data_IF_685665547996
#
_entry.id   IF_685665547996
#
_cell.length_a   1.000
_cell.length_b   1.000
_cell.length_c   1.000
_cell.angle_alpha   90.00
_cell.angle_beta   90.00
_cell.angle_gamma   90.00
#
_symmetry.space_group_name_H-M   'P 1'
#
loop_
_entity.id
_entity.type
_entity.pdbx_description
1 polymer ?
#
# COMPACT_ATOMS: atom_id res chain seq x y z
N UNK A 1 -0.66 18.05 -17.81
CA UNK A 1 -0.48 17.65 -16.39
C UNK A 1 -1.13 17.77 -15.62
N UNK A 2 -1.75 17.02 -14.43
CA UNK A 2 -2.86 17.81 -13.89
C UNK A 2 -2.69 19.16 -12.78
N UNK A 3 -2.75 20.44 -13.38
CA UNK A 3 -3.64 21.06 -13.06
C UNK A 3 -4.51 21.74 -12.23
N UNK A 4 -4.45 20.34 -10.64
CA UNK A 4 -6.09 20.84 -10.21
C UNK A 4 -4.99 21.09 -8.48
N UNK A 5 -4.08 22.41 -8.82
CA UNK A 5 -3.54 23.65 -7.67
C UNK A 5 -4.70 24.37 -7.92
N UNK A 6 -5.71 24.93 -6.94
CA UNK A 6 -6.32 26.02 -6.86
C UNK A 6 -5.40 27.09 -5.71
N UNK A 7 -5.66 28.21 -5.62
CA UNK A 7 -5.03 29.37 -5.35
C UNK A 7 -6.34 29.36 -4.05
N UNK A 8 -6.06 29.26 -2.63
CA UNK A 8 -6.95 29.36 -1.35
C UNK A 8 -6.63 31.04 -1.29
N UNK A 9 -7.68 31.82 -0.76
CA UNK A 9 -7.06 32.75 0.11
C UNK A 9 -7.67 32.77 1.55
N UNK A 10 -6.81 33.26 2.57
CA UNK A 10 -6.70 33.15 3.99
C UNK A 10 -7.41 34.64 4.54
N UNK A 11 -8.46 34.69 5.30
CA UNK A 11 -9.05 35.73 5.87
C UNK A 11 -7.93 36.71 5.96
N UNK A 12 -6.67 36.85 6.05
CA UNK A 12 -5.82 37.32 5.85
C UNK A 12 -4.95 38.07 4.74
N UNK A 13 -5.79 37.81 3.64
CA UNK A 13 -5.46 38.09 2.12
C UNK A 13 -4.21 37.43 1.92
N UNK A 14 -3.80 36.26 2.61
CA UNK A 14 -2.71 35.70 2.11
C UNK A 14 -3.00 34.26 0.83
N UNK A 15 -2.42 33.89 0.16
CA UNK A 15 -2.51 33.32 -0.66
C UNK A 15 -2.01 32.16 -0.50
N UNK A 16 -2.83 30.90 -1.01
CA UNK A 16 -2.13 29.77 -0.66
C UNK A 16 -2.12 28.53 -2.00
N UNK A 17 -1.38 28.03 -2.13
CA UNK A 17 -1.31 26.89 -3.65
C UNK A 17 -2.21 25.68 -2.73
N UNK A 18 -3.54 25.22 -3.19
CA UNK A 18 -3.83 23.81 -2.18
C UNK A 18 -3.88 23.00 -3.29
N UNK A 19 -4.31 21.53 -3.29
CA UNK A 19 -4.38 20.10 -4.14
C UNK A 19 -5.06 19.48 -3.15
N UNK A 20 -5.94 20.07 -2.54
CA UNK A 20 -7.15 19.25 -1.59
C UNK A 20 -7.91 18.13 -2.66
N UNK A 21 -8.55 18.29 -3.66
CA UNK A 21 -9.29 17.36 -4.63
C UNK A 21 -8.36 16.12 -4.32
N UNK A 22 -7.19 16.26 -5.26
CA UNK A 22 -6.21 14.95 -5.27
C UNK A 22 -5.43 14.16 -4.47
N UNK A 23 -5.43 14.96 -3.03
CA UNK A 23 -5.25 14.73 -1.97
C UNK A 23 -6.52 14.04 -1.28
N UNK A 24 -7.57 14.45 -1.20
CA UNK A 24 -8.60 13.83 -0.76
C UNK A 24 -8.85 12.52 -1.41
N UNK A 25 -8.73 12.79 -2.45
CA UNK A 25 -8.94 11.70 -3.81
C UNK A 25 -8.02 10.10 -3.36
N UNK A 26 -6.71 10.39 -3.14
CA UNK A 26 -6.06 9.68 -2.57
C UNK A 26 -5.98 9.22 -1.23
N UNK A 27 -6.56 10.02 -0.49
CA UNK A 27 -7.01 9.66 1.37
C UNK A 27 -8.06 8.85 1.20
N UNK A 28 -8.90 8.52 0.35
CA UNK A 28 -10.47 7.48 -0.07
C UNK A 28 -10.20 6.59 -0.70
N UNK A 29 -8.69 6.05 -1.78
CA UNK A 29 -8.08 5.39 -2.16
C UNK A 29 -7.33 4.55 -1.46
N UNK A 30 -6.21 5.09 -0.09
CA UNK A 30 -6.08 4.57 0.85
C UNK A 30 -6.59 3.95 1.84
N UNK A 31 -7.95 4.51 2.16
CA UNK A 31 -9.12 4.00 3.27
C UNK A 31 -9.73 2.72 2.80
N UNK A 32 -9.94 2.78 1.58
CA UNK A 32 -10.61 1.60 0.80
C UNK A 32 -9.86 0.53 0.74
N UNK A 33 -8.29 0.94 0.68
CA UNK A 33 -7.16 -0.28 0.78
C UNK A 33 -6.92 -0.51 -0.92
N UNK A 34 -7.13 0.37 -2.02
CA UNK A 34 -7.05 0.08 -2.82
C UNK A 34 -4.86 0.19 -3.07
N UNK A 35 -4.60 1.23 -2.67
CA UNK A 35 -3.40 1.81 -2.41
C UNK A 35 -2.67 2.02 -1.53
N UNK A 36 -1.20 2.05 -1.22
CA UNK A 36 -0.26 2.66 -0.18
C UNK A 36 0.52 3.55 -0.16
N UNK A 37 0.46 4.38 0.08
CA UNK A 37 0.89 5.76 -0.03
C UNK A 37 2.46 6.11 0.76
N UNK A 38 3.44 6.20 0.59
CA UNK A 38 5.00 6.71 1.07
C UNK A 38 4.51 8.34 1.32
N UNK A 39 4.41 9.02 2.10
CA UNK A 39 4.43 10.90 2.28
C UNK A 39 5.87 10.83 3.12
N UNK A 40 6.52 12.08 2.45
CA UNK A 40 7.69 12.14 2.89
C UNK A 40 7.18 13.84 3.28
N UNK A 41 7.94 14.38 4.63
CA UNK A 41 7.84 15.74 5.08
C UNK A 41 8.19 16.84 3.81
N UNK A 42 6.77 17.81 3.18
CA UNK A 42 7.55 18.85 2.13
C UNK A 42 7.94 20.41 3.39
N UNK A 43 9.20 20.14 3.45
CA UNK A 43 9.45 21.74 4.12
C UNK A 43 8.96 23.15 3.48
N UNK A 44 8.89 22.87 2.67
CA UNK A 44 8.20 24.33 1.84
C UNK A 44 6.50 24.47 2.10
N UNK A 45 6.10 23.63 1.87
CA UNK A 45 4.46 23.34 2.11
C UNK A 45 4.28 22.80 3.57
N UNK A 46 5.09 22.73 4.37
CA UNK A 46 4.82 22.24 6.02
C UNK A 46 3.62 21.60 5.91
N UNK A 47 3.86 20.11 4.98
CA UNK A 47 2.56 19.30 4.75
C UNK A 47 3.31 17.78 4.62
N UNK A 48 2.99 16.75 4.61
CA UNK A 48 3.56 15.34 3.90
C UNK A 48 2.40 15.11 2.66
N UNK A 49 3.46 15.04 1.88
CA UNK A 49 3.18 15.12 0.41
C UNK A 49 3.26 13.63 -0.27
N UNK A 50 2.35 13.09 -1.13
CA UNK A 50 2.22 11.63 -1.30
C UNK A 50 3.29 11.98 -2.34
N UNK A 51 4.35 10.75 -2.13
CA UNK A 51 5.48 11.07 -2.46
C UNK A 51 5.69 9.61 -3.43
N UNK A 52 4.93 8.63 -3.20
CA UNK A 52 5.13 7.30 -4.10
C UNK A 52 3.78 6.62 -3.71
N UNK A 53 3.03 5.68 -4.84
CA UNK A 53 2.02 5.35 -4.21
C UNK A 53 2.22 3.35 -4.71
N UNK A 54 1.62 3.09 -3.96
CA UNK A 54 2.10 1.44 -4.65
C UNK A 54 0.46 1.05 -4.46
N UNK A 55 0.01 0.21 -5.78
CA UNK A 55 -1.04 -0.40 -5.86
C UNK A 55 -1.27 -1.93 -5.24
N UNK A 56 -2.73 -1.84 -4.72
CA UNK A 56 -2.34 -3.21 -4.10
C UNK A 56 -3.21 -3.99 -5.11
N UNK A 57 -3.34 -5.43 -4.75
CA UNK A 57 -4.24 -6.23 -5.19
C UNK A 57 -5.58 -5.93 -5.29
N UNK A 58 -6.24 -5.29 -4.07
CA UNK A 58 -7.56 -4.62 -4.02
C UNK A 58 -7.71 -3.91 -5.39
N UNK A 59 -6.77 -3.21 -5.92
CA UNK A 59 -6.55 -2.03 -6.95
C UNK A 59 -7.41 -2.91 -8.26
N UNK A 60 -6.70 -3.60 -8.52
CA UNK A 60 -6.79 -4.79 -9.96
C UNK A 60 -8.20 -5.63 -9.65
N UNK A 61 -8.41 -5.93 -8.42
CA UNK A 61 -9.97 -6.47 -8.42
C UNK A 61 -11.20 -5.83 -8.68
N UNK A 62 -10.94 -4.78 -8.75
CA UNK A 62 -11.91 -3.06 -8.58
C UNK A 62 -12.22 -3.43 -9.85
N UNK A 63 -11.15 -3.96 -11.18
CA UNK A 63 -10.71 -4.21 -12.47
C UNK A 63 -12.05 -5.15 -12.60
N UNK A 64 -12.12 -6.10 -11.97
CA UNK A 64 -12.29 -7.80 -12.03
C UNK A 64 -12.08 -8.53 -12.86
N UNK A 65 -10.58 -7.95 -12.58
CA UNK A 65 -9.26 -9.01 -12.41
C UNK A 65 -8.98 -9.81 -11.54
N UNK A 66 -8.94 -11.02 -11.59
CA UNK A 66 -9.45 -12.00 -10.58
C UNK A 66 -7.57 -12.00 -9.72
N UNK A 67 -7.37 -12.89 -9.08
CA UNK A 67 -6.42 -12.88 -8.47
C UNK A 67 -5.69 -14.00 -9.23
N UNK A 68 -6.25 -15.17 -9.43
CA UNK A 68 -5.50 -16.22 -10.26
C UNK A 68 -5.30 -15.49 -11.97
N UNK A 69 -5.70 -14.43 -12.54
CA UNK A 69 -5.76 -13.88 -13.57
C UNK A 69 -4.55 -13.10 -13.27
N UNK A 70 -4.26 -12.43 -12.50
CA UNK A 70 -3.21 -11.37 -12.08
C UNK A 70 -1.84 -12.19 -12.23
N UNK A 71 -1.78 -13.42 -10.82
CA UNK A 71 -0.93 -14.45 -11.32
C UNK A 71 -0.38 -14.60 -12.62
N UNK A 72 -1.14 -14.61 -12.91
CA UNK A 72 -1.27 -15.52 -14.36
C UNK A 72 -0.16 -14.70 -15.25
N UNK A 73 -0.88 -13.34 -15.61
CA UNK A 73 -0.28 -12.95 -15.89
C UNK A 73 1.29 -12.01 -15.38
N UNK A 74 1.90 -11.71 -13.85
CA UNK A 74 3.08 -11.96 -13.61
C UNK A 74 3.82 -12.96 -13.88
N UNK A 75 3.42 -14.37 -13.89
CA UNK A 75 3.86 -15.73 -14.57
C UNK A 75 4.34 -15.32 -15.89
N UNK A 76 2.91 -15.05 -16.62
CA UNK A 76 4.06 -15.09 -18.13
C UNK A 76 4.53 -14.29 -18.56
N UNK A 77 4.61 -12.73 -17.92
CA UNK A 77 5.59 -11.70 -18.21
C UNK A 77 6.65 -12.39 -17.82
N UNK A 78 6.83 -13.03 -16.90
CA UNK A 78 8.19 -13.55 -16.19
C UNK A 78 8.61 -14.43 -17.05
N UNK A 79 7.93 -15.74 -18.03
CA UNK A 79 8.61 -16.55 -18.84
C UNK A 79 8.78 -15.83 -19.82
N UNK A 80 7.99 -14.96 -20.63
CA UNK A 80 8.14 -13.97 -21.56
C UNK A 80 9.62 -13.22 -21.45
N UNK A 81 9.86 -12.92 -20.81
CA UNK A 81 11.43 -12.29 -20.35
C UNK A 81 12.45 -12.93 -20.14
N UNK A 82 12.06 -14.57 -19.80
CA UNK A 82 13.32 -15.42 -19.69
C UNK A 82 13.53 -16.12 -21.43
N UNK A 83 12.43 -16.15 -21.84
CA UNK A 83 12.26 -16.55 -23.57
C UNK A 83 12.71 -15.85 -24.52
N UNK A 84 13.04 -14.58 -24.15
CA UNK A 84 13.39 -13.83 -24.83
C UNK A 84 15.26 -12.72 -24.68
N UNK A 85 15.98 -13.95 -23.42
CA UNK A 85 16.59 -13.36 -22.81
C UNK A 85 16.64 -11.52 -22.62
N UNK A 86 15.31 -11.39 -22.28
CA UNK A 86 15.41 -9.98 -21.89
C UNK A 86 15.37 -9.54 -20.04
N UNK A 87 15.88 -10.70 -19.90
CA UNK A 87 15.74 -10.65 -17.80
C UNK A 87 17.19 -9.14 -17.50
N UNK A 88 18.20 -9.22 -18.29
CA UNK A 88 19.11 -8.42 -18.02
C UNK A 88 18.86 -6.73 -19.11
N UNK A 89 18.36 -6.86 -20.18
CA UNK A 89 17.86 -5.71 -20.21
C UNK A 89 16.51 -5.11 -19.51
N UNK A 90 15.90 -5.71 -18.68
CA UNK A 90 14.89 -5.05 -18.11
C UNK A 90 15.04 -4.90 -16.80
N UNK A 91 16.57 -5.29 -16.41
CA UNK A 91 17.08 -4.92 -14.91
C UNK A 91 17.59 -3.66 -15.39
N UNK A 92 18.32 -3.41 -15.97
CA UNK A 92 18.69 -2.37 -16.74
C UNK A 92 17.80 -0.70 -16.73
N UNK A 93 16.67 -1.42 -17.35
CA UNK A 93 15.63 -0.29 -17.30
C UNK A 93 15.13 0.18 -15.99
N UNK A 94 15.02 -1.07 -15.27
CA UNK A 94 14.31 -0.88 -13.78
C UNK A 94 15.41 -0.06 -13.15
N UNK A 95 16.96 -0.23 -13.19
CA UNK A 95 17.96 0.28 -12.93
C UNK A 95 17.95 2.00 -13.04
N UNK A 96 17.81 2.28 -14.35
CA UNK A 96 17.40 3.57 -15.32
C UNK A 96 16.32 4.38 -14.50
N UNK A 97 15.41 3.84 -14.32
CA UNK A 97 13.93 3.98 -13.50
C UNK A 97 13.81 4.58 -12.14
N UNK A 98 14.91 3.59 -11.28
CA UNK A 98 15.10 3.77 -10.34
C UNK A 98 16.11 5.34 -10.05
N UNK A 99 16.88 5.64 -11.16
CA UNK A 99 18.29 6.55 -10.79
C UNK A 99 17.11 7.54 -11.25
N UNK A 100 16.24 7.55 -12.39
CA UNK A 100 15.17 8.92 -12.35
C UNK A 100 13.86 9.23 -11.39
N UNK A 101 13.83 8.34 -10.65
CA UNK A 101 13.02 8.62 -9.44
C UNK A 101 13.65 9.30 -8.40
N UNK A 102 14.81 8.88 -8.46
CA UNK A 102 15.72 9.50 -7.26
C UNK A 102 16.44 10.96 -7.82
N UNK A 103 16.54 11.19 -8.89
CA UNK A 103 16.70 12.10 -9.71
C UNK A 103 15.36 13.56 -9.82
N UNK A 104 14.05 12.68 -9.26
CA UNK A 104 12.95 13.51 -9.16
C UNK A 104 12.65 13.99 -7.60
N UNK A 105 13.75 13.91 -6.60
CA UNK A 105 13.43 13.73 -5.47
C UNK A 105 12.11 12.70 -4.85
N UNK A 106 11.78 11.93 -5.74
CA UNK A 106 10.85 10.81 -5.19
C UNK A 106 11.26 10.29 -3.92
N UNK A 107 10.71 9.96 -3.03
CA UNK A 107 10.75 8.76 -2.06
C UNK A 107 11.51 7.70 -1.69
N UNK A 108 12.51 7.51 -1.14
CA UNK A 108 13.16 5.99 -1.51
C UNK A 108 12.58 5.40 -0.40
N UNK A 109 12.40 3.85 -0.66
CA UNK A 109 11.76 2.69 0.17
C UNK A 109 12.58 2.19 1.35
N UNK A 110 14.26 2.55 0.62
CA UNK A 110 15.28 2.22 1.87
C UNK A 110 15.24 2.13 3.01
N UNK A 111 14.86 3.39 3.78
CA UNK A 111 14.68 4.29 5.24
C UNK A 111 13.35 3.30 5.89
N UNK A 112 12.14 3.27 5.15
CA UNK A 112 10.86 2.64 5.93
C UNK A 112 10.76 1.77 5.91
N UNK A 113 11.53 0.69 6.54
CA UNK A 113 11.28 -0.93 7.27
C UNK A 113 10.07 -1.58 7.34
N UNK A 114 9.27 -0.80 7.85
CA UNK A 114 7.65 -1.40 7.89
C UNK A 114 6.86 -1.40 6.53
N UNK A 115 7.20 -0.11 6.03
CA UNK A 115 6.23 -0.12 4.43
C UNK A 115 7.67 -1.57 3.62
N UNK A 116 8.73 -1.55 3.57
CA UNK A 116 9.36 -2.40 2.85
C UNK A 116 8.12 -4.06 3.65
N UNK A 117 8.50 -4.23 4.79
CA UNK A 117 8.14 -5.58 4.97
C UNK A 117 6.47 -5.57 4.81
N UNK A 118 5.73 -4.64 4.41
CA UNK A 118 4.19 -4.56 4.18
C UNK A 118 4.27 -5.15 2.73
N UNK A 119 4.96 -4.05 1.67
CA UNK A 119 4.48 -4.67 0.50
C UNK A 119 5.51 -6.19 0.19
N UNK A 120 6.35 -6.84 0.70
CA UNK A 120 6.69 -8.07 0.64
C UNK A 120 5.96 -8.73 1.51
N UNK A 121 5.40 -8.45 2.44
CA UNK A 121 3.94 -9.33 2.84
C UNK A 121 3.41 -9.79 1.89
N UNK A 122 2.34 -8.66 1.20
CA UNK A 122 1.48 -8.56 0.22
C UNK A 122 1.78 -9.45 -1.28
N UNK A 123 3.27 -9.19 -1.71
CA UNK A 123 3.85 -9.92 -3.05
C UNK A 123 3.93 -11.54 -2.71
N UNK A 124 4.17 -12.04 -1.10
CA UNK A 124 3.98 -13.15 -0.65
C UNK A 124 2.15 -13.47 -0.99
N UNK A 125 1.64 -13.01 -0.37
CA UNK A 125 0.09 -13.23 -0.10
C UNK A 125 -0.33 -13.58 -1.40
N UNK A 126 -0.06 -12.81 -2.55
CA UNK A 126 -0.24 -12.78 -3.81
C UNK A 126 0.24 -14.03 -4.11
N UNK A 127 1.60 -14.34 -4.35
CA UNK A 127 2.28 -15.12 -5.62
C UNK A 127 2.16 -16.90 -4.79
N UNK A 128 2.29 -16.51 -3.52
CA UNK A 128 2.97 -17.78 -2.82
C UNK A 128 4.47 -17.85 -2.75
N UNK A 129 4.83 -18.80 -1.94
CA UNK A 129 6.31 -19.63 -1.74
C UNK A 129 7.02 -19.65 -2.90
N UNK A 130 6.18 -20.83 -3.73
CA UNK A 130 6.53 -21.59 -4.96
C UNK A 130 6.98 -20.46 -5.98
N UNK A 131 6.18 -19.13 -6.63
CA UNK A 131 5.97 -18.62 -7.39
C UNK A 131 7.09 -17.45 -7.20
N UNK A 132 7.29 -17.08 -5.95
CA UNK A 132 8.63 -16.22 -5.87
C UNK A 132 9.71 -17.30 -5.79
N UNK A 133 9.79 -18.19 -5.12
CA UNK A 133 11.29 -19.55 -5.98
C UNK A 133 11.06 -19.01 -7.24
N UNK A 134 10.37 -19.83 -8.03
CA UNK A 134 10.50 -19.56 -9.54
C UNK A 134 10.74 -18.20 -10.54
N UNK A 135 10.12 -16.90 -9.89
CA UNK A 135 10.72 -15.51 -10.26
C UNK A 135 11.78 -15.68 -10.02
N UNK A 136 12.23 -16.29 -9.40
CA UNK A 136 13.63 -15.15 -8.14
C UNK A 136 14.57 -16.38 -9.27
N UNK A 137 14.60 -17.25 -9.71
CA UNK A 137 15.40 -18.35 -10.52
C UNK A 137 16.01 -17.13 -11.75
N UNK A 138 17.47 -17.10 -12.11
CA UNK A 138 18.04 -16.65 -13.41
C UNK A 138 17.91 -17.57 -14.33
N UNK A 139 17.66 -18.42 -14.69
CA UNK A 139 17.19 -19.65 -14.86
C UNK A 139 16.12 -20.74 -14.70
N UNK A 140 15.06 -20.38 -14.96
CA UNK A 140 14.51 -21.61 -14.29
C UNK A 140 14.47 -22.90 -14.98
N UNK A 141 14.75 -24.05 -14.18
CA UNK A 141 14.89 -25.31 -14.49
C UNK A 141 13.85 -26.28 -14.99
N UNK A 142 12.49 -25.78 -14.94
CA UNK A 142 11.01 -26.86 -15.21
C UNK A 142 10.17 -25.28 -15.63
N UNK A 143 10.82 -24.54 -17.02
CA UNK A 143 9.68 -23.70 -17.12
C UNK A 143 8.69 -23.42 -18.39
N UNK A 144 8.80 -24.95 -18.75
CA UNK A 144 7.72 -25.13 -19.33
C UNK A 144 7.06 -25.90 -18.78
N UNK A 145 6.98 -27.06 -17.91
CA UNK A 145 6.10 -27.53 -16.87
C UNK A 145 5.17 -27.01 -15.97
N UNK A 146 5.61 -25.39 -15.50
CA UNK A 146 4.64 -25.15 -14.92
C UNK A 146 3.40 -24.62 -15.48
N UNK A 147 2.35 -25.50 -15.25
CA UNK A 147 1.11 -25.29 -15.39
C UNK A 147 1.01 -24.71 -13.72
N UNK A 148 0.78 -23.70 -14.19
CA UNK A 148 0.31 -23.00 -12.78
C UNK A 148 -0.99 -23.42 -12.71
N UNK A 149 -0.74 -24.36 -11.80
CA UNK A 149 -1.53 -25.07 -10.65
C UNK A 149 -2.90 -24.60 -10.76
N UNK A 150 -4.24 -24.92 -12.03
CA UNK A 150 -5.37 -24.32 -11.89
C UNK A 150 -6.07 -24.26 -10.70
N UNK A 151 -6.04 -24.76 -9.70
CA UNK A 151 -6.47 -24.74 -8.47
C UNK A 151 -5.38 -24.19 -7.08
N UNK A 152 -4.51 -23.36 -7.49
CA UNK A 152 -3.76 -23.24 -6.65
C UNK A 152 -5.07 -21.67 -5.74
N UNK A 153 -5.90 -22.45 -5.20
CA UNK A 153 -6.65 -21.58 -3.92
C UNK A 153 -7.23 -20.62 -4.33
N UNK A 154 -9.02 -20.42 -4.47
CA UNK A 154 -9.79 -19.63 -4.44
C UNK A 154 -9.96 -19.41 -2.69
N UNK A 155 -8.99 -18.58 -2.01
CA UNK A 155 -10.00 -17.94 -1.01
C UNK A 155 -11.01 -17.34 -0.80
N UNK A 156 -12.13 -17.32 -0.61
CA UNK A 156 -13.70 -16.61 -0.56
C UNK A 156 -13.14 -15.36 0.13
N UNK A 157 -12.77 -14.49 -0.59
CA UNK A 157 -12.51 -13.43 -0.16
C UNK A 157 -13.48 -11.98 0.35
N UNK A 158 -14.49 -12.27 -0.36
CA UNK A 158 -15.38 -10.73 -0.22
C UNK A 158 -16.40 -11.51 -0.03
N UNK A 159 -16.67 -12.50 0.38
CA UNK A 159 -18.14 -13.27 1.00
C UNK A 159 -18.51 -14.55 0.81
N UNK A 160 -18.93 -14.89 1.93
CA UNK A 160 -19.44 -16.51 2.45
C UNK A 160 -19.94 -17.17 1.25
N UNK A 161 -20.82 -16.46 0.24
CA UNK A 161 -21.13 -17.42 -0.82
C UNK A 161 -19.98 -18.08 -1.71
N UNK A 162 -18.84 -17.31 -1.88
CA UNK A 162 -18.03 -17.58 -2.14
C UNK A 162 -17.02 -18.69 -2.35
N UNK A 163 -17.59 -19.15 -1.20
CA UNK A 163 -16.83 -20.58 -0.28
C UNK A 163 -16.52 -21.74 -0.89
N UNK A 164 -16.09 -22.39 -1.21
CA UNK A 164 -16.71 -23.91 -2.17
C UNK A 164 -16.55 -25.06 -0.84
N UNK A 165 -15.49 -25.01 0.41
CA UNK A 165 -15.43 -25.94 1.72
C UNK A 165 -15.60 -25.27 2.53
N UNK A 166 -15.79 -26.05 3.95
CA UNK A 166 -15.90 -25.60 4.98
C UNK A 166 -15.04 -25.05 5.67
N UNK A 167 -13.35 -25.63 5.62
CA UNK A 167 -12.06 -25.27 6.06
C UNK A 167 -12.08 -23.89 5.39
N UNK A 168 -12.63 -23.26 4.00
CA UNK A 168 -12.01 -21.73 3.51
C UNK A 168 -12.98 -21.45 4.23
N UNK A 169 -14.45 -21.27 4.56
CA UNK A 169 -15.34 -19.95 5.21
C UNK A 169 -14.64 -20.05 6.88
N UNK A 170 -14.03 -21.24 7.35
CA UNK A 170 -13.25 -21.34 8.88
C UNK A 170 -11.97 -20.18 8.91
N UNK A 171 -11.18 -20.43 7.65
CA UNK A 171 -10.29 -19.61 7.80
C UNK A 171 -10.72 -17.84 7.33
N UNK A 172 -11.70 -17.88 6.68
CA UNK A 172 -12.33 -15.99 6.67
C UNK A 172 -12.70 -15.86 7.36
N UNK A 173 -13.75 -16.51 8.67
CA UNK A 173 -13.95 -16.17 9.50
C UNK A 173 -12.91 -15.80 10.76
N UNK A 174 -11.72 -16.49 10.72
CA UNK A 174 -10.47 -15.91 11.62
C UNK A 174 -9.98 -14.81 11.09
N UNK A 175 -9.67 -14.47 9.44
CA UNK A 175 -9.07 -13.51 9.55
C UNK A 175 -10.36 -11.80 9.62
N UNK A 176 -11.36 -12.36 9.47
CA UNK A 176 -12.48 -11.51 9.37
C UNK A 176 -12.06 -10.81 10.93
N UNK A 177 -12.48 -11.67 11.88
CA UNK A 177 -12.21 -11.73 13.27
C UNK A 177 -10.68 -11.17 13.89
N UNK A 178 -9.80 -11.34 13.19
CA UNK A 178 -8.46 -11.36 13.57
C UNK A 178 -8.68 -9.65 12.75
N UNK A 179 -8.80 -9.51 11.84
CA UNK A 179 -8.98 -7.94 11.14
C UNK A 179 -9.84 -6.73 11.89
N UNK A 180 -11.13 -7.47 12.86
CA UNK A 180 -11.51 -6.49 13.71
C UNK A 180 -11.49 -5.90 14.63
N UNK A 181 -10.46 -7.20 15.19
CA UNK A 181 -9.46 -6.94 16.17
C UNK A 181 -8.62 -6.17 15.89
N UNK A 182 -7.98 -6.13 14.87
CA UNK A 182 -6.80 -4.73 14.78
C UNK A 182 -7.20 -3.74 14.56
N UNK A 183 -8.69 -3.61 14.02
CA UNK A 183 -9.23 -1.63 13.87
C UNK A 183 -9.99 -1.77 15.58
N UNK A 184 -10.16 -2.51 16.36
CA UNK A 184 -10.53 -2.10 17.88
C UNK A 184 -9.28 -1.80 18.30
N UNK A 185 -8.50 -2.38 18.57
CA UNK A 185 -7.14 -1.94 19.33
C UNK A 185 -6.55 -0.44 18.53
N UNK A 186 -7.01 -0.27 17.04
CA UNK A 186 -6.63 0.84 16.66
C UNK A 186 -7.32 1.91 17.27
N UNK A 187 -8.49 1.82 17.11
CA UNK A 187 -9.52 2.96 17.92
C UNK A 187 -9.47 2.68 19.57
N UNK A 188 -9.12 1.81 19.95
CA UNK A 188 -8.42 2.08 21.63
C UNK A 188 -7.39 3.08 21.81
N UNK A 189 -6.64 2.73 20.65
CA UNK A 189 -5.37 3.80 20.96
C UNK A 189 -5.59 4.96 20.42
N UNK A 190 -6.17 5.16 19.43
CA UNK A 190 -6.24 6.16 18.90
C UNK A 190 -7.12 7.18 20.30
N UNK A 191 -8.17 6.52 20.67
CA UNK A 191 -9.44 7.06 21.88
C UNK A 191 -7.76 7.82 22.97
N UNK A 192 -7.47 6.69 23.75
CA UNK A 192 -6.00 6.74 24.66
C UNK A 192 -5.33 8.51 24.57
N UNK A 193 -4.41 7.93 23.13
CA UNK A 193 -4.33 9.16 22.56
C UNK A 193 -4.75 10.26 22.41
N UNK A 194 -6.19 10.18 22.55
CA UNK A 194 -6.85 12.09 22.54
C UNK A 194 -6.82 12.02 24.01
N UNK A 195 -7.27 11.07 24.98
CA UNK A 195 -7.67 11.37 26.20
C UNK A 195 -6.26 11.93 26.96
N UNK A 196 -5.10 11.49 26.73
CA UNK A 196 -4.05 11.90 27.17
C UNK A 196 -3.57 13.28 26.67
N UNK A 197 -3.68 13.80 25.30
CA UNK A 197 -3.88 14.93 25.09
C UNK A 197 -4.60 16.35 25.41
N UNK A 198 -5.53 15.86 25.84
CA UNK A 198 -6.57 16.07 26.68
C UNK A 198 -6.39 16.62 28.04
N UNK A 199 -6.15 15.08 28.91
CA UNK A 199 -5.20 15.40 30.33
C UNK A 199 -3.56 16.76 30.18
N UNK A 200 -2.84 16.09 29.30
CA UNK A 200 -1.88 16.81 29.15
C UNK A 200 -2.24 18.89 28.86
N UNK A 201 -3.17 18.63 28.17
CA UNK A 201 -3.53 20.28 28.02
C UNK A 201 -4.15 21.21 29.69
N UNK A 202 -5.37 20.13 30.07
CA UNK A 202 -5.51 20.57 31.34
C UNK A 202 -4.62 20.57 32.32
N UNK A 203 -3.37 20.04 32.46
CA UNK A 203 -2.55 20.11 33.30
C UNK A 203 -1.74 21.17 32.96
N UNK A 204 -1.78 21.98 31.64
CA UNK A 204 -1.00 22.86 31.41
C UNK A 204 -1.75 23.99 31.62
N UNK A 205 -2.90 24.01 31.47
CA UNK A 205 -3.98 25.10 31.90
C UNK A 205 -3.91 25.25 33.18
N UNK A 206 -3.95 24.75 34.21
CA UNK A 206 -3.78 24.56 35.60
C UNK A 206 -2.72 24.99 36.06
N UNK A 207 -1.42 24.64 35.66
CA UNK A 207 -0.19 25.14 35.64
C UNK A 207 0.04 26.66 35.39
N UNK A 208 -1.17 27.17 34.10
CA UNK A 208 -0.76 28.85 33.80
C UNK A 208 -1.63 29.36 34.65
N UNK A 209 -3.00 29.12 35.29
CA UNK A 209 -3.09 29.29 36.13
C UNK A 209 -2.55 29.71 37.37
N UNK A 210 -1.63 28.68 38.11
CA UNK A 210 -1.22 28.68 39.19
C UNK A 210 0.15 29.91 39.24
N UNK A 211 0.81 29.74 38.03
CA UNK A 211 1.30 31.07 37.74
C UNK A 211 0.83 32.47 37.73
N UNK A 212 -0.93 32.65 37.45
CA UNK A 212 -0.85 33.90 37.06
C UNK A 212 -1.64 34.57 38.58
N UNK A 213 -1.81 33.62 39.99
CA UNK A 213 -2.36 33.98 40.69
C UNK A 213 -1.47 34.81 41.50
#
# INVERSE_FOLDING_TARGET
MCNQAYVSWDKNGKNRVRYDTVLNAIQMLEDAELITVLREYDRLGQKHKPMRIFLNVEFFLMFNITEKELRKILVDFHKYQFVNNRVNQTFERYKKHLDKLENKGVAGIKQHHSLKNLLIKRRKDLLGEHVIKFVSQRKPVNYLDLDIESDVFKPCFRSFADCNTTEEVQKLRKRLYDKERIRQRAREKAANDILYRKALKESYMTDLQHYAS
#
